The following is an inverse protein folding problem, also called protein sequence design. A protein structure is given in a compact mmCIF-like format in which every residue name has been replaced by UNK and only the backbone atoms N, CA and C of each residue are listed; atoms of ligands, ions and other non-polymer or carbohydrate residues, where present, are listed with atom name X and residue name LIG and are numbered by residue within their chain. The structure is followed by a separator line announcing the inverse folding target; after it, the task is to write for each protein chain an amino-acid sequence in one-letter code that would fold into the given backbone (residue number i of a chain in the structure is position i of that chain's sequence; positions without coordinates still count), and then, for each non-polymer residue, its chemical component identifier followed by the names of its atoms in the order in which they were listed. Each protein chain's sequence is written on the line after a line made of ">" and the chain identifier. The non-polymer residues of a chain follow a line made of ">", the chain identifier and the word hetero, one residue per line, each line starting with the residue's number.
data_IF_810202723779
#
_entry.id   IF_810202723779
#
_cell.length_a   1.000
_cell.length_b   1.000
_cell.length_c   1.000
_cell.angle_alpha   90.00
_cell.angle_beta   90.00
_cell.angle_gamma   90.00
#
_symmetry.space_group_name_H-M   'P 1'
#
loop_
_entity.id
_entity.type
_entity.pdbx_description
1 polymer ?
#
# COMPACT_ATOMS: atom_id res chain seq x y z
N UNK A 1 7.06 -0.15 -12.80
CA UNK A 1 6.28 -1.31 -11.57
C UNK A 1 4.84 -0.61 -11.18
N UNK A 2 3.90 -1.69 -11.29
CA UNK A 2 2.77 -0.70 -11.01
C UNK A 2 1.84 -0.56 -9.88
N UNK A 3 0.56 -0.84 -9.33
CA UNK A 3 0.08 -0.76 -8.11
C UNK A 3 0.18 -2.20 -7.25
N UNK A 4 0.18 -2.88 -8.56
CA UNK A 4 -0.46 -4.59 -8.00
C UNK A 4 0.98 -5.23 -7.71
N UNK A 5 2.18 -4.83 -7.95
CA UNK A 5 3.29 -5.72 -7.89
C UNK A 5 4.67 -5.57 -7.13
N UNK A 6 4.87 -6.29 -5.86
CA UNK A 6 5.87 -5.97 -4.98
C UNK A 6 6.89 -7.22 -4.97
N UNK A 7 7.99 -6.64 -4.72
CA UNK A 7 9.00 -6.89 -4.32
C UNK A 7 8.65 -7.98 -2.80
N UNK A 8 8.89 -9.58 -3.04
CA UNK A 8 8.31 -10.86 -2.13
C UNK A 8 9.74 -10.89 -0.94
N UNK A 9 10.95 -10.45 -1.04
CA UNK A 9 11.75 -10.79 -0.57
C UNK A 9 12.15 -9.34 0.46
N UNK A 10 10.71 -8.16 0.29
CA UNK A 10 10.89 -7.02 0.68
C UNK A 10 10.13 -6.37 1.21
N UNK A 11 10.02 -5.88 2.37
CA UNK A 11 8.52 -5.64 3.23
C UNK A 11 8.84 -6.29 4.67
N UNK A 12 7.79 -5.55 5.30
CA UNK A 12 7.89 -5.96 6.85
C UNK A 12 7.27 -7.52 7.42
N UNK A 13 7.96 -8.17 7.79
CA UNK A 13 7.18 -9.12 8.19
C UNK A 13 6.53 -9.41 9.26
N UNK A 14 5.03 -9.64 9.19
CA UNK A 14 3.84 -10.17 9.74
C UNK A 14 3.41 -11.46 10.38
N UNK A 15 4.32 -12.42 9.48
CA UNK A 15 3.46 -13.70 9.89
C UNK A 15 5.09 -14.94 9.85
N UNK A 16 5.00 -15.95 10.66
CA UNK A 16 5.79 -17.09 10.19
C UNK A 16 5.71 -18.17 9.49
N UNK A 17 4.48 -18.12 8.62
CA UNK A 17 4.27 -19.26 8.02
C UNK A 17 2.74 -18.99 7.50
N UNK A 18 2.74 -19.70 5.67
CA UNK A 18 1.75 -19.47 5.32
C UNK A 18 0.58 -19.57 5.64
N UNK A 19 0.02 -20.21 6.68
CA UNK A 19 -0.91 -20.36 7.32
C UNK A 19 -1.45 -19.46 8.27
N UNK A 20 -0.84 -18.65 8.75
CA UNK A 20 -1.20 -16.93 9.54
C UNK A 20 -1.38 -15.78 8.29
N UNK A 21 -0.57 -16.26 7.21
CA UNK A 21 -0.45 -15.24 6.55
C UNK A 21 -2.33 -14.27 5.97
N UNK A 22 -3.54 -14.88 5.60
CA UNK A 22 -4.16 -13.95 5.86
C UNK A 22 -5.14 -13.18 6.92
N UNK A 23 -4.58 -14.12 8.37
CA UNK A 23 -5.02 -13.37 9.17
C UNK A 23 -4.32 -12.40 10.01
N UNK A 24 -2.98 -12.74 9.47
CA UNK A 24 -2.21 -11.58 10.07
C UNK A 24 -2.16 -10.28 8.90
N UNK A 25 -2.58 -10.51 7.62
CA UNK A 25 -2.53 -9.58 6.98
C UNK A 25 -4.02 -8.22 6.61
N UNK A 26 -4.99 -9.28 7.04
CA UNK A 26 -6.70 -8.64 7.66
C UNK A 26 -6.46 -7.70 8.64
N UNK A 27 -5.72 -8.99 9.86
CA UNK A 27 -4.92 -7.77 11.17
C UNK A 27 -4.56 -6.38 10.57
N UNK A 28 -3.62 -6.23 9.86
CA UNK A 28 -2.50 -5.31 10.03
C UNK A 28 -3.80 -4.20 9.18
N UNK A 29 -4.04 -4.59 8.05
CA UNK A 29 -5.41 -3.51 7.49
C UNK A 29 -6.09 -2.79 8.29
N UNK A 30 -6.83 -3.77 9.69
CA UNK A 30 -8.11 -3.37 9.99
C UNK A 30 -7.70 -2.67 11.30
N UNK A 31 -6.46 -2.71 11.28
CA UNK A 31 -6.00 -1.73 12.28
C UNK A 31 -6.16 -0.36 12.46
N UNK A 32 -5.73 0.31 11.13
CA UNK A 32 -5.36 1.14 10.37
C UNK A 32 -6.41 1.25 9.03
N UNK A 33 -7.72 0.67 9.02
CA UNK A 33 -8.38 0.13 7.69
C UNK A 33 -8.66 1.60 7.14
N UNK A 34 -8.46 1.76 5.59
CA UNK A 34 -8.18 2.85 4.90
C UNK A 34 -9.94 3.28 4.28
N UNK A 35 -10.43 2.05 4.89
CA UNK A 35 -11.95 2.29 4.35
C UNK A 35 -12.86 1.30 3.82
N UNK A 36 -11.75 -0.43 3.95
CA UNK A 36 -12.53 -1.22 3.33
C UNK A 36 -13.43 -2.20 4.11
N UNK A 37 -14.97 -1.94 3.89
CA UNK A 37 -16.02 -2.45 4.45
C UNK A 37 -16.01 -4.41 3.97
N UNK A 38 -16.13 -5.35 4.75
CA UNK A 38 -15.75 -6.83 5.10
C UNK A 38 -14.75 -7.21 4.08
N UNK A 39 -13.85 -6.59 4.72
CA UNK A 39 -12.45 -7.34 4.27
C UNK A 39 -12.28 -8.90 4.67
N UNK A 40 -12.25 -9.31 2.95
CA UNK A 40 -11.26 -10.64 3.09
C UNK A 40 -10.12 -10.83 2.75
N UNK A 41 -9.24 -11.90 3.16
CA UNK A 41 -7.71 -12.02 2.45
C UNK A 41 -7.57 -13.21 2.70
N UNK A 42 -7.16 -13.28 1.40
CA UNK A 42 -6.52 -15.28 0.85
C UNK A 42 -5.14 -15.18 0.69
N UNK A 43 -4.63 -15.92 0.61
CA UNK A 43 -3.28 -15.80 0.36
C UNK A 43 -2.73 -17.02 -0.86
N UNK A 44 -1.93 -16.96 -1.75
CA UNK A 44 -2.49 -18.30 -2.64
C UNK A 44 -0.89 -19.19 -2.18
N UNK A 45 -0.06 -20.01 -2.98
CA UNK A 45 0.70 -20.38 -2.71
C UNK A 45 2.26 -19.95 -3.58
N UNK A 46 1.88 -18.77 -4.38
CA UNK A 46 2.53 -17.99 -5.35
C UNK A 46 3.04 -16.60 -4.55
N UNK A 47 2.29 -16.58 -2.95
CA UNK A 47 2.38 -15.12 -2.77
C UNK A 47 1.69 -14.22 -2.92
N UNK A 48 0.14 -14.67 -4.34
CA UNK A 48 -0.47 -13.64 -4.18
C UNK A 48 -1.53 -13.28 -3.21
N UNK A 49 -1.86 -12.32 -2.46
CA UNK A 49 -3.07 -11.84 -1.51
C UNK A 49 -4.31 -11.38 -2.70
N UNK A 50 -5.44 -11.51 -2.15
CA UNK A 50 -6.44 -11.46 -2.94
C UNK A 50 -7.21 -10.83 -1.67
N UNK A 51 -7.77 -9.64 -1.86
CA UNK A 51 -8.68 -8.79 -1.45
C UNK A 51 -9.99 -8.90 -1.96
N UNK A 52 -10.75 -8.71 -0.55
CA UNK A 52 -12.24 -8.96 -1.24
C UNK A 52 -13.23 -8.11 -0.18
N UNK A 53 -13.99 -7.58 -0.62
CA UNK A 53 -14.95 -6.62 0.36
C UNK A 53 -15.31 -5.12 -0.34
N UNK A 54 -15.43 -4.71 0.21
CA UNK A 54 -16.00 -3.02 -0.67
C UNK A 54 -15.27 -1.55 0.14
N UNK A 55 -14.18 -1.30 -1.23
CA UNK A 55 -13.43 0.14 -0.78
C UNK A 55 -14.48 1.13 -0.97
N UNK A 56 -14.52 2.01 0.10
CA UNK A 56 -15.37 3.55 0.24
C UNK A 56 -14.66 4.27 -1.37
N UNK A 57 -13.74 4.43 -1.53
CA UNK A 57 -13.31 5.01 -2.65
C UNK A 57 -11.75 4.48 -3.17
N UNK A 58 -11.15 4.61 -4.52
CA UNK A 58 -10.14 4.39 -5.06
C UNK A 58 -8.91 4.09 -4.28
N UNK A 59 -8.76 5.83 -3.49
CA UNK A 59 -7.85 5.83 -2.53
C UNK A 59 -7.63 4.63 -1.20
N UNK A 60 -9.58 4.50 -1.04
CA UNK A 60 -9.34 3.57 0.01
C UNK A 60 -8.95 2.11 -0.29
N UNK A 61 -9.15 1.91 -2.05
CA UNK A 61 -8.48 0.41 -2.74
C UNK A 61 -6.82 0.73 -2.62
N UNK A 62 -6.27 1.43 -2.70
CA UNK A 62 -5.01 1.82 -3.42
C UNK A 62 -4.13 1.73 -2.17
N UNK A 63 -4.61 2.30 -0.97
CA UNK A 63 -3.55 2.00 0.44
C UNK A 63 -3.72 0.55 1.05
N UNK A 64 -5.24 0.36 0.36
CA UNK A 64 -5.58 -1.59 1.23
C UNK A 64 -4.11 -2.57 0.38
N UNK A 65 -4.65 -2.63 -1.05
CA UNK A 65 -3.13 -2.69 -1.49
C UNK A 65 -1.62 -3.03 -1.02
N UNK A 66 -1.26 -1.15 -1.05
CA UNK A 66 -0.31 -1.13 -0.32
C UNK A 66 -0.04 -1.31 1.12
N UNK A 67 -1.08 -1.58 1.95
CA UNK A 67 -1.12 -1.91 2.82
C UNK A 67 -0.58 -3.89 2.72
N UNK A 68 -1.41 -4.42 2.03
CA UNK A 68 -1.32 -5.51 1.87
C UNK A 68 0.07 -6.12 1.32
N UNK A 69 0.64 -5.46 0.03
CA UNK A 69 1.77 -5.42 -0.65
C UNK A 69 3.20 -5.12 -0.13
N UNK A 70 3.62 -4.28 0.71
CA UNK A 70 4.35 -4.14 1.40
C UNK A 70 4.68 -4.75 2.70
N UNK A 71 4.35 -6.22 2.79
CA UNK A 71 4.23 -7.18 3.78
C UNK A 71 5.42 -8.55 2.96
N UNK A 72 6.31 -8.46 3.64
CA UNK A 72 7.81 -9.97 3.07
C UNK A 72 6.72 -10.65 2.93
N UNK A 73 6.89 -11.62 1.81
CA UNK A 73 6.49 -12.69 1.37
C UNK A 73 5.00 -12.82 0.36
N UNK A 74 4.64 -11.33 -0.48
CA UNK A 74 3.70 -10.84 -0.90
C UNK A 74 4.54 -10.12 -2.01
N UNK A 75 3.64 -10.85 -3.19
CA UNK A 75 4.52 -10.70 -5.03
C UNK A 75 3.83 -9.99 -5.54
N UNK A 76 2.38 -10.05 -5.22
CA UNK A 76 1.11 -9.59 -5.57
C UNK A 76 -0.33 -9.83 -5.61
N UNK A 77 -0.99 -8.26 -5.55
CA UNK A 77 -2.65 -7.97 -4.94
C UNK A 77 -3.04 -8.30 -6.04
N UNK A 78 -4.28 -8.75 -5.66
CA UNK A 78 -5.31 -9.36 -6.64
C UNK A 78 -6.76 -8.48 -6.04
N UNK A 79 -7.40 -7.96 -6.33
CA UNK A 79 -8.42 -7.07 -6.36
C UNK A 79 -10.08 -7.41 -7.14
N UNK A 80 -9.84 -8.24 -7.64
CA UNK A 80 -10.99 -8.80 -8.84
C UNK A 80 -11.98 -8.74 -8.23
N UNK A 81 -12.30 -9.12 -6.46
CA UNK A 81 -13.11 -9.48 -6.28
C UNK A 81 -13.94 -8.56 -5.38
N UNK A 82 -12.85 -7.18 -5.15
CA UNK A 82 -13.42 -5.33 -4.48
C UNK A 82 -14.24 -4.77 -4.89
N UNK A 83 -14.95 -4.62 -4.58
CA UNK A 83 -16.18 -3.78 -5.17
C UNK A 83 -15.03 -2.04 -4.71
N UNK A 84 -14.93 -1.28 -5.63
CA UNK A 84 -14.47 -0.26 -5.70
C UNK A 84 -15.16 1.02 -6.85
N UNK A 85 -15.62 2.05 -6.37
CA UNK A 85 -16.63 2.87 -6.63
C UNK A 85 -16.15 3.41 -7.59
N UNK A 86 -17.44 4.31 -8.91
CA UNK A 86 -15.84 4.87 -10.05
C UNK A 86 -16.37 6.19 -9.69
N UNK A 87 -14.84 7.01 -9.31
CA UNK A 87 -15.53 8.49 -9.30
C UNK A 87 -15.31 8.80 -10.22
N UNK A 88 -16.03 10.52 -10.59
CA UNK A 88 -15.70 11.60 -11.48
C UNK A 88 -14.85 12.10 -11.32
N UNK A 89 -13.60 12.45 -10.75
CA UNK A 89 -12.65 13.06 -10.53
C UNK A 89 -11.51 12.01 -10.76
N UNK A 90 -10.53 12.30 -11.74
CA UNK A 90 -9.45 11.44 -11.56
C UNK A 90 -8.43 12.15 -11.11
N UNK A 91 -7.92 11.06 -10.52
CA UNK A 91 -6.54 12.11 -9.65
C UNK A 91 -5.70 11.09 -10.12
N UNK A 92 -4.42 12.27 -10.58
CA UNK A 92 -3.15 11.34 -11.14
C UNK A 92 -2.24 11.06 -9.82
N UNK A 93 -2.48 9.46 -9.83
CA UNK A 93 -1.11 9.03 -8.70
C UNK A 93 -0.36 8.44 -9.31
N UNK A 94 1.40 8.36 -9.07
CA UNK A 94 2.03 7.35 -8.88
C UNK A 94 2.53 6.45 -8.01
N UNK A 95 2.81 5.24 -8.09
CA UNK A 95 3.43 4.30 -7.05
C UNK A 95 4.85 4.42 -7.33
N UNK A 96 6.05 4.84 -6.15
CA UNK A 96 7.38 5.04 -5.93
C UNK A 96 7.63 3.55 -4.96
N UNK A 97 8.85 3.29 -5.28
CA UNK A 97 9.42 2.20 -4.91
C UNK A 97 10.66 2.64 -4.29
N UNK A 98 10.43 3.01 -2.61
CA UNK A 98 11.50 3.50 -1.63
C UNK A 98 13.09 2.88 -2.22
N UNK A 99 13.86 3.65 -2.16
CA UNK A 99 15.20 3.45 -2.34
C UNK A 99 16.28 3.56 -0.91
N UNK A 100 17.12 2.97 -0.86
CA UNK A 100 18.22 3.19 0.42
C UNK A 100 18.35 4.53 -0.13
N UNK A 101 18.61 4.90 1.57
CA UNK A 101 18.80 6.47 1.66
C UNK A 101 17.99 7.77 1.36
N UNK A 102 16.35 7.25 0.81
CA UNK A 102 15.27 8.02 0.66
C UNK A 102 14.84 8.40 1.94
N UNK A 103 14.68 9.89 1.89
CA UNK A 103 13.63 10.34 3.21
C UNK A 103 12.34 10.86 2.17
N UNK A 104 11.27 11.05 2.98
CA UNK A 104 10.16 11.51 2.25
C UNK A 104 10.41 13.32 1.84
N UNK A 105 11.45 13.50 2.42
CA UNK A 105 11.54 15.05 1.87
C UNK A 105 11.98 15.10 0.47
N UNK A 106 13.51 14.38 0.41
CA UNK A 106 13.95 13.96 -1.01
C UNK A 106 12.67 13.68 -1.71
N UNK A 107 11.84 12.88 -1.67
CA UNK A 107 10.97 11.95 -2.48
C UNK A 107 10.11 13.40 -2.63
N UNK A 108 9.78 14.40 -2.09
CA UNK A 108 8.72 15.06 -2.16
C UNK A 108 9.92 16.34 -2.93
N UNK A 109 10.57 16.81 -2.84
CA UNK A 109 11.70 17.64 -3.78
C UNK A 109 11.68 17.19 -5.31
N UNK A 110 11.81 15.45 -5.37
CA UNK A 110 11.82 14.89 -7.00
C UNK A 110 10.77 14.77 -7.11
N UNK A 111 9.37 14.59 -6.92
CA UNK A 111 7.98 14.55 -7.67
C UNK A 111 7.42 16.19 -7.34
N UNK A 112 7.55 17.05 -6.16
CA UNK A 112 7.25 18.41 -6.19
C UNK A 112 7.84 19.62 -6.36
N UNK A 113 9.25 18.90 -6.61
CA UNK A 113 9.99 20.54 -6.28
C UNK A 113 10.65 21.06 -5.59
N UNK A 114 9.97 20.59 -4.16
CA UNK A 114 9.91 20.90 -3.10
C UNK A 114 9.62 19.53 -1.69
N UNK A 115 11.11 19.92 -1.14
CA UNK A 115 11.34 18.91 -0.40
C UNK A 115 9.24 19.64 1.59
N UNK A 116 9.49 20.48 1.56
CA UNK A 116 8.84 20.77 2.67
C UNK A 116 7.05 20.07 2.07
N UNK A 117 6.95 19.65 0.99
CA UNK A 117 5.71 19.49 0.70
C UNK A 117 5.71 18.16 1.26
N UNK A 118 6.62 17.31 1.49
CA UNK A 118 6.65 15.94 2.26
C UNK A 118 5.37 15.60 2.53
N UNK A 119 4.43 17.05 3.16
CA UNK A 119 3.26 16.46 4.22
C UNK A 119 2.47 16.19 3.20
N UNK A 120 2.25 16.09 1.84
CA UNK A 120 1.67 15.80 1.27
C UNK A 120 1.64 14.31 0.90
N UNK A 121 2.95 13.80 0.92
CA UNK A 121 3.27 11.84 1.13
C UNK A 121 2.68 11.65 1.84
N UNK A 122 2.84 12.21 3.22
CA UNK A 122 2.63 11.42 4.28
C UNK A 122 0.94 11.32 4.36
N UNK A 123 0.15 12.41 4.09
CA UNK A 123 -1.55 12.36 3.97
C UNK A 123 -1.83 11.48 2.78
N UNK A 124 -1.28 11.46 1.68
CA UNK A 124 -1.54 10.45 0.53
C UNK A 124 -1.45 8.42 1.29
N UNK A 125 -0.61 8.83 2.38
CA UNK A 125 -0.39 7.16 2.71
C UNK A 125 -0.84 7.20 4.03
N UNK A 126 -1.63 7.84 4.36
CA UNK A 126 -1.91 8.26 5.96
C UNK A 126 -1.66 6.67 6.60
N UNK A 127 -2.65 5.25 6.20
CA UNK A 127 -2.81 3.94 6.61
C UNK A 127 -1.23 3.01 6.17
N UNK A 128 -0.65 3.87 5.06
CA UNK A 128 0.28 2.68 4.67
C UNK A 128 1.86 3.02 5.42
N UNK A 129 1.91 4.17 5.50
CA UNK A 129 3.07 5.01 6.49
C UNK A 129 2.58 5.58 7.33
N UNK A 130 2.73 4.24 8.78
CA UNK A 130 2.38 4.94 10.28
C UNK A 130 2.93 5.67 10.88
N UNK A 131 4.18 5.59 10.42
CA UNK A 131 5.72 6.98 10.87
C UNK A 131 6.18 7.31 9.81
N UNK A 132 6.40 8.67 9.81
CA UNK A 132 7.47 8.95 8.46
C UNK A 132 9.05 9.15 8.66
N UNK A 133 9.25 8.39 9.70
CA UNK A 133 10.76 8.27 10.27
C UNK A 133 10.93 6.55 9.68
N UNK A 134 9.85 6.05 9.61
CA UNK A 134 10.15 4.51 9.35
C UNK A 134 9.90 3.52 8.01
N UNK A 135 9.80 4.62 7.15
CA UNK A 135 10.13 4.27 5.76
C UNK A 135 10.89 2.92 5.29
N UNK A 136 10.75 2.36 4.97
CA UNK A 136 12.44 1.54 4.60
C UNK A 136 12.58 1.08 2.39
N UNK A 137 13.83 0.58 2.54
CA UNK A 137 14.18 0.51 0.92
C UNK A 137 12.72 -0.80 0.62
N UNK A 138 12.52 -0.27 -0.59
CA UNK A 138 11.63 -1.55 -1.24
C UNK A 138 10.26 -1.46 -1.11
N UNK A 139 9.80 -0.43 0.45
CA UNK A 139 8.46 0.18 0.27
C UNK A 139 7.85 0.71 -0.78
N UNK A 140 6.83 0.29 -1.02
CA UNK A 140 6.02 1.10 -2.28
C UNK A 140 5.16 1.85 -1.78
N UNK A 141 5.26 3.26 -2.22
CA UNK A 141 3.75 4.33 -1.52
C UNK A 141 3.40 4.78 -2.71
N UNK A 142 2.26 5.73 -2.49
CA UNK A 142 1.64 6.36 -3.34
C UNK A 142 1.99 7.92 -3.43
N UNK A 143 1.75 8.29 -4.63
CA UNK A 143 2.53 9.72 -4.61
C UNK A 143 1.54 10.68 -5.48
N UNK A 144 0.35 11.29 -5.16
CA UNK A 144 -0.54 12.09 -5.54
C UNK A 144 0.28 13.31 -6.65
N UNK A 145 -0.14 13.10 -7.84
CA UNK A 145 -0.02 14.72 -8.97
C UNK A 145 -0.97 15.29 -8.81
N UNK A 146 -0.15 16.22 -9.13
CA UNK A 146 -1.18 17.81 -8.88
C UNK A 146 -0.87 17.99 -10.71
#
# INVERSE_FOLDING_TARGET
>A
MGLFDFAKDIGRKLFGSKEEAPEKIKEHIEEDNPGVENLEVSVDENGTVALSGKASSKEAMEKAVLMAGNIEGVEKVDVSNLEVPEEEVEVKVEYYVIQKGDTLWKIAEKFYGNGAKYTKIVEANKEVIKDADKIFPGQKIRIVLE
#
